data_IF_271364299479
#
_entry.id   IF_271364299479
#
_cell.length_a   1.000
_cell.length_b   1.000
_cell.length_c   1.000
_cell.angle_alpha   90.00
_cell.angle_beta   90.00
_cell.angle_gamma   90.00
#
_symmetry.space_group_name_H-M   'P 1'
#
loop_
_entity.id
_entity.type
_entity.pdbx_description
1 polymer ?
#
# COMPACT_ATOMS: atom_id res chain seq x y z
N UNK A 1 -22.32 13.39 -7.64
CA UNK A 1 -20.88 12.42 -7.53
C UNK A 1 -19.90 12.53 -8.90
N UNK A 2 -18.44 12.54 -8.71
CA UNK A 2 -17.90 12.62 -9.92
C UNK A 2 -17.77 10.82 -10.48
N UNK A 3 -17.12 10.99 -11.52
CA UNK A 3 -17.44 9.13 -12.01
C UNK A 3 -15.73 9.32 -12.63
N UNK A 4 -15.27 8.29 -12.23
CA UNK A 4 -14.33 7.99 -12.51
C UNK A 4 -14.06 7.40 -13.96
N UNK A 5 -12.61 7.53 -14.84
CA UNK A 5 -12.90 6.87 -16.13
C UNK A 5 -11.85 5.99 -15.80
N UNK A 6 -12.03 4.68 -15.86
CA UNK A 6 -11.64 3.12 -16.62
C UNK A 6 -10.42 3.74 -17.57
N UNK A 7 -9.09 2.90 -17.62
CA UNK A 7 -8.91 3.07 -18.59
C UNK A 7 -8.26 1.34 -18.49
N UNK A 8 -8.88 0.63 -20.35
CA UNK A 8 -8.48 -0.46 -20.68
C UNK A 8 -7.08 -0.45 -20.97
N UNK A 9 -6.72 -1.80 -21.59
CA UNK A 9 -5.24 -2.63 -22.06
C UNK A 9 -4.48 -2.90 -20.70
N UNK A 10 -4.27 -2.44 -19.99
CA UNK A 10 -4.02 -3.81 -18.90
C UNK A 10 -4.75 -4.60 -18.16
N UNK A 11 -4.07 -5.74 -17.72
CA UNK A 11 -5.14 -6.58 -17.30
C UNK A 11 -4.37 -6.86 -16.02
N UNK A 12 -5.38 -6.76 -14.65
CA UNK A 12 -5.22 -7.30 -13.53
C UNK A 12 -4.42 -9.01 -13.61
N UNK A 13 -3.43 -9.07 -12.24
CA UNK A 13 -2.66 -10.76 -12.72
C UNK A 13 -3.38 -10.86 -11.57
N UNK A 14 -4.06 -12.26 -11.44
CA UNK A 14 -4.71 -13.21 -10.39
C UNK A 14 -3.11 -13.57 -9.66
N UNK A 15 -3.20 -13.56 -8.71
CA UNK A 15 -2.50 -13.81 -7.39
C UNK A 15 -3.31 -14.57 -6.09
N UNK A 16 -3.28 -15.71 -5.33
CA UNK A 16 -3.32 -16.32 -4.03
C UNK A 16 -2.26 -15.32 -3.26
N UNK A 17 -3.08 -14.94 -1.89
CA UNK A 17 -2.12 -14.40 -0.79
C UNK A 17 -2.58 -15.65 0.27
N UNK A 18 -1.69 -15.94 0.71
CA UNK A 18 -1.61 -16.80 2.19
C UNK A 18 -0.51 -16.04 3.43
N UNK A 19 -0.46 -16.62 4.77
CA UNK A 19 -0.36 -16.46 5.99
C UNK A 19 0.80 -17.76 6.09
N UNK A 20 2.37 -17.69 6.00
CA UNK A 20 3.01 -18.41 6.17
C UNK A 20 3.69 -17.70 7.44
N UNK A 21 3.81 -18.24 8.60
CA UNK A 21 4.84 -18.15 10.22
C UNK A 21 4.83 -16.94 10.01
N UNK A 22 3.24 -16.53 9.86
CA UNK A 22 2.92 -14.22 9.84
C UNK A 22 3.51 -13.89 9.19
N UNK A 23 4.17 -14.38 7.92
CA UNK A 23 4.17 -13.18 6.98
C UNK A 23 3.55 -13.85 5.48
N UNK A 24 2.92 -12.42 4.80
CA UNK A 24 2.02 -12.53 3.81
C UNK A 24 3.02 -12.84 2.84
N UNK A 25 2.75 -14.24 1.62
CA UNK A 25 3.40 -14.72 0.88
C UNK A 25 2.16 -14.31 0.01
N UNK A 26 2.93 -14.62 -1.46
CA UNK A 26 1.97 -14.17 -2.95
C UNK A 26 2.35 -15.42 -3.91
N UNK A 27 1.37 -16.35 -4.55
CA UNK A 27 1.37 -17.37 -5.02
C UNK A 27 1.42 -16.74 -6.91
N UNK A 28 2.73 -16.43 -7.53
CA UNK A 28 2.03 -16.09 -8.51
C UNK A 28 1.37 -17.20 -9.81
N UNK A 29 1.30 -16.95 -10.80
CA UNK A 29 0.74 -17.63 -11.97
C UNK A 29 1.86 -18.76 -12.61
N UNK A 30 2.59 -18.58 -12.56
CA UNK A 30 4.23 -18.98 -12.63
C UNK A 30 4.68 -20.13 -11.78
N UNK A 31 3.81 -20.00 -10.53
CA UNK A 31 4.43 -20.50 -9.51
C UNK A 31 5.41 -20.38 -8.07
N UNK A 32 6.01 -19.11 -8.68
CA UNK A 32 6.50 -18.62 -7.66
C UNK A 32 6.29 -17.81 -6.38
N UNK A 33 6.99 -18.20 -5.09
CA UNK A 33 6.04 -18.15 -3.87
C UNK A 33 6.63 -16.85 -3.26
N UNK A 34 6.18 -15.29 -3.19
CA UNK A 34 6.96 -14.14 -3.21
C UNK A 34 6.18 -13.62 -1.98
N UNK A 35 7.37 -12.88 -1.25
CA UNK A 35 6.85 -12.26 0.84
C UNK A 35 6.46 -10.82 -0.21
N UNK A 36 5.01 -10.95 0.40
CA UNK A 36 4.42 -9.28 0.12
C UNK A 36 5.82 -8.22 0.65
N UNK A 37 5.72 -6.93 -0.38
CA UNK A 37 6.57 -5.77 -0.26
C UNK A 37 6.32 -5.52 1.49
N UNK A 38 5.05 -5.36 1.82
CA UNK A 38 4.76 -4.88 3.56
C UNK A 38 5.26 -5.96 4.43
N UNK A 39 5.50 -6.98 4.11
CA UNK A 39 6.34 -8.47 4.99
C UNK A 39 7.39 -7.66 4.89
N UNK A 40 8.37 -7.37 3.61
CA UNK A 40 9.94 -7.00 3.97
C UNK A 40 10.20 -6.10 4.26
N UNK A 41 9.40 -4.65 3.71
CA UNK A 41 9.94 -3.39 4.78
C UNK A 41 9.73 -3.32 6.07
N UNK A 42 8.39 -4.22 6.60
CA UNK A 42 7.88 -4.15 8.00
C UNK A 42 9.34 -4.96 8.88
N UNK A 43 10.07 -5.89 8.13
CA UNK A 43 10.95 -6.93 8.67
C UNK A 43 12.49 -6.14 8.92
N UNK A 44 12.46 -4.71 8.48
CA UNK A 44 14.05 -4.40 8.09
C UNK A 44 14.03 -3.78 10.00
N UNK A 45 15.73 -3.85 10.04
CA UNK A 45 15.83 -4.03 11.83
C UNK A 45 15.49 -3.01 12.63
N UNK A 46 15.59 -1.31 11.97
CA UNK A 46 14.82 -0.63 12.34
C UNK A 46 13.47 0.09 12.67
N UNK A 47 12.66 -0.82 11.69
CA UNK A 47 11.53 -0.46 11.99
C UNK A 47 11.26 -1.54 13.09
N UNK A 48 11.32 -2.64 13.12
CA UNK A 48 11.10 -3.93 14.30
C UNK A 48 11.89 -3.60 15.60
N UNK A 49 13.07 -2.72 15.69
CA UNK A 49 13.14 -2.01 17.14
C UNK A 49 12.40 -0.89 17.00
N UNK A 50 12.08 -0.12 16.55
CA UNK A 50 10.86 0.98 16.20
C UNK A 50 9.53 0.33 17.23
N UNK A 51 9.18 -0.44 16.54
CA UNK A 51 8.04 -1.40 16.70
C UNK A 51 8.36 -1.91 18.54
N UNK A 52 9.22 -2.47 18.49
CA UNK A 52 9.61 -2.99 19.94
C UNK A 52 9.33 -1.93 20.91
N UNK A 53 9.92 -1.22 21.07
CA UNK A 53 10.14 0.33 22.04
C UNK A 53 9.13 0.27 22.37
N UNK A 54 8.56 0.42 21.12
CA UNK A 54 7.03 1.19 21.23
C UNK A 54 5.62 0.86 21.78
N UNK A 55 6.00 -0.84 21.71
CA UNK A 55 4.89 -2.02 22.71
C UNK A 55 5.60 -1.76 23.98
N UNK A 56 6.60 -2.12 24.19
CA UNK A 56 7.76 -1.62 25.80
C UNK A 56 6.97 -1.14 26.36
N UNK A 57 7.50 0.34 25.94
CA UNK A 57 6.74 1.89 26.12
C UNK A 57 5.08 1.54 26.96
N UNK A 58 3.97 1.58 25.85
CA UNK A 58 2.97 1.48 25.62
C UNK A 58 2.15 0.28 26.42
N UNK A 59 2.73 -0.87 27.04
CA UNK A 59 2.13 -2.10 27.26
C UNK A 59 1.68 -2.93 25.68
N UNK A 60 2.03 -4.17 25.90
CA UNK A 60 1.53 -4.69 25.00
C UNK A 60 -0.30 -5.00 24.88
N UNK A 61 -0.95 -5.14 25.88
CA UNK A 61 -2.59 -4.91 25.72
C UNK A 61 -2.97 -3.45 24.82
N UNK A 62 -1.92 -2.56 25.24
CA UNK A 62 -2.86 -1.07 24.51
C UNK A 62 -2.54 -1.25 23.11
N UNK A 63 -1.21 -1.65 22.68
CA UNK A 63 -0.81 -1.88 21.89
C UNK A 63 -1.36 -2.35 20.66
N UNK A 64 -1.51 -3.50 20.97
CA UNK A 64 -2.81 -4.69 19.91
C UNK A 64 -3.95 -3.79 20.14
N UNK A 65 -4.72 -3.37 20.85
CA UNK A 65 -5.63 -2.69 20.67
C UNK A 65 -5.66 -2.10 20.18
N UNK A 66 -4.87 -0.66 20.09
CA UNK A 66 -3.96 0.44 18.86
C UNK A 66 -4.45 -0.31 17.44
N UNK A 67 -3.35 -1.33 17.41
CA UNK A 67 -3.00 -1.76 16.03
C UNK A 67 -4.04 -2.43 15.54
N UNK A 68 -4.96 -3.05 16.26
CA UNK A 68 -6.72 -3.51 15.68
C UNK A 68 -7.12 -2.26 15.15
N UNK A 69 -7.71 -2.08 16.11
CA UNK A 69 -8.04 -0.02 15.79
C UNK A 69 -7.57 0.37 14.44
N UNK A 70 -6.75 0.58 14.39
CA UNK A 70 -5.68 0.98 12.94
C UNK A 70 -5.77 0.17 11.82
N UNK A 71 -5.50 -1.53 12.13
CA UNK A 71 -6.38 -1.77 11.15
C UNK A 71 -7.66 -1.64 10.62
N UNK A 72 -8.36 -2.22 11.39
CA UNK A 72 -9.84 -2.13 11.00
C UNK A 72 -10.34 -1.00 10.87
N UNK A 73 -9.97 0.48 10.92
CA UNK A 73 -10.33 1.96 10.14
C UNK A 73 -9.55 1.58 8.88
N UNK A 74 -8.45 1.33 9.01
CA UNK A 74 -7.66 1.42 7.31
C UNK A 74 -8.22 0.37 6.47
N UNK A 75 -8.67 -0.69 7.17
CA UNK A 75 -9.66 -1.88 5.99
C UNK A 75 -11.00 -1.34 5.45
N UNK A 76 -11.12 -0.40 6.47
CA UNK A 76 -12.68 0.38 6.12
C UNK A 76 -12.37 1.30 5.33
N UNK A 77 -11.99 2.12 5.65
CA UNK A 77 -11.50 3.35 4.33
C UNK A 77 -10.95 2.63 3.04
N UNK A 78 -10.39 1.53 2.84
CA UNK A 78 -9.58 1.27 1.80
C UNK A 78 -10.80 0.70 0.72
N UNK A 79 -11.85 -0.02 1.68
CA UNK A 79 -12.82 -0.33 1.03
C UNK A 79 -13.55 0.75 0.46
N UNK A 80 -14.04 1.67 1.48
CA UNK A 80 -15.03 3.14 0.89
C UNK A 80 -14.13 3.61 -0.19
N UNK A 81 -13.07 3.74 -0.54
CA UNK A 81 -12.33 4.49 -1.61
C UNK A 81 -12.42 3.30 -2.80
N UNK A 82 -12.44 2.12 -2.10
CA UNK A 82 -12.46 1.25 -3.83
C UNK A 82 -13.85 1.43 -4.40
N UNK A 83 -14.90 1.13 -3.38
CA UNK A 83 -16.34 1.47 -4.12
C UNK A 83 -16.73 3.05 -4.71
N UNK A 84 -16.16 3.76 -4.42
CA UNK A 84 -16.19 5.40 -4.88
C UNK A 84 -15.00 4.91 -5.95
N UNK A 85 -14.13 4.87 -6.40
CA UNK A 85 -13.35 4.94 -7.66
C UNK A 85 -13.85 3.73 -8.54
N UNK A 86 -14.85 2.72 -8.14
CA UNK A 86 -15.54 1.78 -9.25
C UNK A 86 -16.62 2.56 -9.48
N UNK A 87 -16.89 3.49 -8.69
CA UNK A 87 -18.52 4.28 -9.45
C UNK A 87 -19.25 3.77 -8.79
N UNK A 88 -19.54 2.58 -7.88
CA UNK A 88 -20.36 1.93 -6.89
C UNK A 88 -20.51 2.32 -5.62
N UNK A 89 -20.04 3.76 -5.21
CA UNK A 89 -20.24 3.82 -3.47
C UNK A 89 -21.75 3.90 -3.42
N UNK A 90 -22.08 3.19 -2.24
CA UNK A 90 -23.25 2.92 -1.31
C UNK A 90 -23.00 3.48 0.10
N UNK A 91 -22.66 4.08 0.27
CA UNK A 91 -22.44 4.63 1.78
C UNK A 91 -23.08 3.81 3.02
N UNK A 92 -24.62 3.51 2.42
CA UNK A 92 -25.25 2.48 3.29
C UNK A 92 -25.03 1.43 3.83
N UNK A 93 -23.68 0.57 2.77
CA UNK A 93 -23.42 -0.58 3.24
C UNK A 93 -22.37 -0.42 4.77
N UNK A 94 -21.51 1.27 4.91
CA UNK A 94 -20.81 1.39 5.69
C UNK A 94 -20.94 2.25 7.10
N UNK A 95 -22.34 2.25 7.29
CA UNK A 95 -22.73 3.21 8.40
C UNK A 95 -22.87 2.23 9.82
N UNK A 96 -22.27 1.10 9.60
CA UNK A 96 -21.22 0.73 10.98
C UNK A 96 -20.30 0.50 11.24
N UNK A 97 -19.55 1.75 10.39
CA UNK A 97 -18.06 2.52 10.56
C UNK A 97 -18.27 3.99 10.12
N UNK A 98 -18.86 4.78 11.36
CA UNK A 98 -18.94 6.20 10.91
C UNK A 98 -17.68 6.74 10.98
N UNK A 99 -16.47 6.81 11.72
CA UNK A 99 -15.22 7.26 11.62
C UNK A 99 -14.51 7.09 10.27
N UNK A 100 -14.15 5.77 9.13
CA UNK A 100 -13.91 5.55 7.86
C UNK A 100 -14.63 6.42 6.91
N UNK A 101 -16.18 6.42 7.38
CA UNK A 101 -17.07 7.75 6.40
C UNK A 101 -16.32 8.72 6.71
N UNK A 102 -16.77 9.41 7.63
CA UNK A 102 -16.17 10.73 7.62
C UNK A 102 -14.74 11.53 7.84
N UNK A 103 -14.10 9.83 7.59
CA UNK A 103 -12.36 10.43 7.28
C UNK A 103 -12.65 10.47 5.41
N UNK A 104 -13.01 9.73 4.80
CA UNK A 104 -13.52 9.35 3.23
C UNK A 104 -14.30 11.11 3.14
N UNK A 105 -15.32 11.39 3.69
CA UNK A 105 -15.80 12.62 3.18
C UNK A 105 -15.12 13.86 3.36
N UNK A 106 -14.06 13.92 4.72
CA UNK A 106 -12.45 14.60 4.56
C UNK A 106 -12.07 14.66 3.41
N UNK A 107 -11.81 13.40 3.32
CA UNK A 107 -10.56 13.00 1.75
C UNK A 107 -11.05 13.57 0.76
N UNK A 108 -12.50 13.36 0.29
CA UNK A 108 -12.82 13.35 -0.87
C UNK A 108 -12.88 14.44 -2.37
N UNK A 109 -12.69 15.62 -1.89
CA UNK A 109 -11.58 16.78 -2.50
C UNK A 109 -10.44 16.16 -2.91
N UNK A 110 -9.43 15.58 -2.39
CA UNK A 110 -8.25 14.91 -2.83
C UNK A 110 -8.29 14.06 -3.78
N UNK A 111 -9.10 12.57 -3.35
CA UNK A 111 -9.65 11.84 -4.07
C UNK A 111 -9.94 11.78 -5.09
N UNK A 112 -10.92 13.03 -5.24
CA UNK A 112 -11.47 13.83 -6.87
C UNK A 112 -10.59 14.43 -7.76
N UNK A 113 -9.39 14.33 -6.85
CA UNK A 113 -8.00 14.57 -7.85
C UNK A 113 -7.16 13.40 -8.94
N UNK A 114 -8.39 12.47 -8.42
CA UNK A 114 -7.37 11.25 -9.03
C UNK A 114 -8.73 10.79 -10.03
N UNK A 115 -8.05 10.53 -11.73
CA UNK A 115 -8.48 10.30 -13.02
C UNK A 115 -8.09 9.08 -13.45
N UNK A 116 -8.60 8.61 -14.93
CA UNK A 116 -8.06 7.71 -15.92
C UNK A 116 -7.34 6.49 -14.75
N UNK A 117 -7.93 5.78 -13.87
CA UNK A 117 -7.61 4.45 -13.13
C UNK A 117 -7.50 3.29 -13.93
N UNK A 118 -6.10 2.57 -14.23
CA UNK A 118 -5.09 1.95 -14.88
C UNK A 118 -5.64 0.56 -14.10
N UNK A 119 -5.02 0.56 -12.55
CA UNK A 119 -5.60 -0.94 -11.95
C UNK A 119 -5.75 -0.30 -10.45
N UNK A 120 -6.49 -0.86 -9.61
CA UNK A 120 -7.48 -0.62 -8.27
C UNK A 120 -7.23 -2.10 -7.54
N UNK A 121 -6.76 -1.68 -6.54
CA UNK A 121 -6.44 -2.74 -5.37
C UNK A 121 -5.61 -4.19 -6.26
N UNK A 122 -4.89 -3.96 -7.27
CA UNK A 122 -4.56 -5.41 -7.72
C UNK A 122 -3.12 -5.80 -7.49
N UNK A 123 -3.07 -6.80 -7.68
CA UNK A 123 -1.91 -7.93 -7.72
C UNK A 123 -0.77 -7.76 -8.02
N UNK A 124 0.49 -7.25 -8.11
CA UNK A 124 1.39 -7.09 -8.69
C UNK A 124 2.79 -8.27 -8.32
N UNK A 125 3.46 -8.39 -9.06
CA UNK A 125 5.32 -8.77 -8.61
C UNK A 125 6.09 -8.57 -9.55
N UNK A 126 7.35 -8.71 -9.57
CA UNK A 126 8.80 -8.62 -9.81
C UNK A 126 9.46 -10.08 -9.56
N UNK A 127 10.10 -10.74 -10.62
CA UNK A 127 11.07 -11.66 -10.80
C UNK A 127 12.14 -11.18 -10.05
N UNK A 128 12.35 -9.96 -10.51
CA UNK A 128 13.71 -9.52 -10.45
C UNK A 128 13.87 -9.11 -8.78
N UNK A 129 12.88 -8.79 -8.09
CA UNK A 129 12.97 -8.28 -6.56
C UNK A 129 12.55 -9.48 -5.83
N UNK A 130 12.07 -10.05 -6.47
CA UNK A 130 11.51 -11.60 -5.47
C UNK A 130 9.77 -10.97 -4.73
N UNK A 131 9.61 -9.96 -5.18
CA UNK A 131 8.57 -9.22 -4.28
C UNK A 131 7.46 -9.29 -4.93
N UNK A 132 5.76 -9.78 -4.20
CA UNK A 132 4.66 -9.51 -4.57
C UNK A 132 3.88 -8.48 -3.75
N UNK A 133 2.52 -7.77 -4.11
CA UNK A 133 1.83 -7.16 -3.29
C UNK A 133 0.74 -6.72 -4.33
N UNK A 134 -0.12 -6.15 -3.58
CA UNK A 134 -1.26 -5.72 -3.24
C UNK A 134 -1.26 -3.89 -3.83
N UNK A 135 -1.00 -3.03 -4.99
CA UNK A 135 -0.98 -1.88 -4.87
C UNK A 135 -2.82 -1.55 -4.89
N UNK A 136 -2.89 -0.10 -4.20
CA UNK A 136 -4.40 0.25 -3.90
C UNK A 136 -4.87 0.95 -5.18
N UNK A 137 -3.47 2.31 -5.73
CA UNK A 137 -4.43 2.58 -7.43
C UNK A 137 -3.00 2.76 -8.02
N UNK A 138 -3.49 2.61 -9.31
CA UNK A 138 -2.15 3.06 -10.32
C UNK A 138 -2.99 4.30 -11.17
N UNK A 139 -3.68 5.16 -10.83
CA UNK A 139 -4.03 6.30 -11.84
C UNK A 139 -3.30 7.14 -12.23
N UNK A 140 -4.00 8.26 -12.66
CA UNK A 140 -3.30 9.53 -12.79
C UNK A 140 -4.09 10.75 -11.69
N UNK A 141 -3.01 11.40 -11.11
CA UNK A 141 -3.10 12.02 -9.84
C UNK A 141 -2.83 13.53 -10.55
N UNK A 142 -3.98 14.50 -10.66
CA UNK A 142 -3.57 15.85 -11.25
C UNK A 142 -2.87 15.49 -12.87
N UNK A 143 -3.88 14.34 -13.51
CA UNK A 143 -3.18 14.25 -14.82
C UNK A 143 -2.24 13.19 -14.77
N UNK A 144 -1.41 13.43 -14.04
CA UNK A 144 0.26 12.80 -13.99
C UNK A 144 0.09 11.22 -13.75
N UNK A 145 0.66 10.09 -14.26
CA UNK A 145 0.52 8.64 -14.07
C UNK A 145 1.30 8.52 -12.89
N UNK A 146 0.53 7.62 -11.91
CA UNK A 146 1.10 7.41 -10.38
C UNK A 146 1.15 6.50 -9.71
N UNK A 147 1.76 5.97 -8.83
CA UNK A 147 1.88 5.06 -7.93
C UNK A 147 0.70 5.81 -6.72
N UNK A 148 -0.69 5.53 -6.60
CA UNK A 148 -0.94 5.71 -5.36
C UNK A 148 -1.20 5.36 -4.20
N UNK A 149 -1.25 5.27 -3.08
CA UNK A 149 -1.03 4.43 -1.72
C UNK A 149 -2.12 5.23 -0.61
N UNK A 150 -3.38 4.79 -0.26
CA UNK A 150 -3.45 5.24 0.87
C UNK A 150 -3.66 4.74 2.34
N UNK A 151 -2.85 5.80 2.84
CA UNK A 151 -3.07 5.42 4.14
C UNK A 151 -4.15 6.45 5.47
N UNK A 152 -4.09 5.44 6.66
CA UNK A 152 -5.16 6.32 7.54
C UNK A 152 -4.36 6.66 8.78
N UNK A 153 -4.36 7.66 9.53
CA UNK A 153 -3.90 7.92 10.82
C UNK A 153 -4.53 8.65 11.87
N UNK A 154 -4.54 8.90 13.13
CA UNK A 154 -4.72 9.94 14.10
C UNK A 154 -4.51 11.16 13.61
N UNK A 155 -3.58 11.58 13.17
CA UNK A 155 -3.15 12.98 12.61
C UNK A 155 -2.02 13.00 11.41
N UNK A 156 -1.50 13.94 10.61
CA UNK A 156 -0.71 13.99 10.18
C UNK A 156 0.44 13.65 10.19
N UNK A 157 1.15 12.70 9.47
CA UNK A 157 2.77 12.31 10.11
C UNK A 157 4.39 12.84 9.53
N UNK A 158 4.99 12.97 10.29
CA UNK A 158 6.09 13.76 9.74
C UNK A 158 6.47 13.13 8.86
N UNK A 159 7.70 13.76 7.76
CA UNK A 159 7.65 13.13 6.18
C UNK A 159 8.97 11.66 6.48
N UNK A 160 9.66 11.56 7.87
CA UNK A 160 10.30 10.94 8.42
C UNK A 160 9.52 9.43 8.56
N UNK A 161 8.09 9.40 8.57
CA UNK A 161 7.31 8.11 9.33
C UNK A 161 7.00 7.78 7.99
N UNK A 162 7.11 8.73 7.00
CA UNK A 162 6.71 7.99 5.63
C UNK A 162 7.46 7.55 4.77
N UNK A 163 8.42 7.66 5.04
CA UNK A 163 9.73 7.45 4.28
C UNK A 163 9.45 6.08 3.56
N UNK A 164 8.94 4.82 4.25
CA UNK A 164 8.50 3.67 4.04
C UNK A 164 7.24 3.67 3.18
N UNK A 165 6.35 4.18 3.17
CA UNK A 165 5.39 4.40 2.49
C UNK A 165 6.19 4.86 0.41
N UNK A 166 6.87 5.83 0.20
CA UNK A 166 7.86 5.66 -0.31
C UNK A 166 8.38 4.58 -1.04
N UNK A 167 8.97 3.68 -0.34
CA UNK A 167 9.54 2.63 -0.68
C UNK A 167 8.91 1.73 -1.20
N UNK A 168 7.93 1.60 -0.37
CA UNK A 168 6.15 0.67 -0.52
C UNK A 168 6.15 0.92 -2.25
N UNK A 169 5.93 2.12 -2.59
CA UNK A 169 5.82 2.74 -3.67
C UNK A 169 6.27 2.37 -4.49
N UNK A 170 7.91 2.82 -4.71
CA UNK A 170 8.99 2.67 -5.85
C UNK A 170 9.13 1.01 -5.74
N UNK A 171 8.56 -0.29 -5.33
CA UNK A 171 8.55 -1.26 -5.17
C UNK A 171 7.80 -1.75 -6.26
N UNK A 172 6.12 -0.96 -6.48
CA UNK A 172 5.27 -1.00 -7.25
C UNK A 172 5.49 -0.79 -8.20
N UNK A 173 5.76 0.90 -8.51
CA UNK A 173 6.87 1.31 -9.82
C UNK A 173 7.53 0.38 -10.54
N UNK A 174 8.52 -0.33 -10.09
CA UNK A 174 9.38 -1.30 -10.58
C UNK A 174 8.06 -2.51 -11.08
N UNK A 175 7.53 -3.28 -9.99
CA UNK A 175 6.87 -4.21 -10.95
C UNK A 175 5.62 -3.61 -11.87
N UNK A 176 5.13 -2.47 -11.68
CA UNK A 176 4.09 -2.14 -13.03
C UNK A 176 5.76 -1.96 -14.22
N UNK A 177 6.97 -1.73 -14.05
CA UNK A 177 7.61 -1.09 -15.45
C UNK A 177 7.85 -2.70 -15.70
N UNK A 178 8.46 -4.00 -15.08
CA UNK A 178 8.78 -5.12 -15.46
C UNK A 178 7.40 -5.97 -16.08
N UNK A 179 6.21 -5.60 -15.46
CA UNK A 179 4.74 -6.18 -16.34
C UNK A 179 4.43 -5.62 -17.23
N UNK A 180 4.27 -4.57 -17.19
CA UNK A 180 3.60 -3.79 -18.06
C UNK A 180 4.48 -2.59 -19.21
N UNK A 181 5.97 -2.18 -18.54
CA UNK A 181 6.24 -1.77 -19.41
C UNK A 181 5.71 0.32 -19.33
N UNK A 182 5.37 -0.51 -18.43
CA UNK A 182 5.04 1.31 -17.67
C UNK A 182 5.47 1.71 -17.09
N UNK A 183 6.49 3.45 -16.67
CA UNK A 183 6.68 3.94 -15.90
C UNK A 183 6.15 5.13 -15.07
N UNK A 184 5.53 5.39 -14.35
CA UNK A 184 5.26 6.38 -13.30
C UNK A 184 5.93 7.42 -13.40
N UNK A 185 5.25 8.72 -13.09
CA UNK A 185 6.20 10.26 -12.98
C UNK A 185 6.15 10.30 -11.74
N UNK A 186 5.27 9.99 -10.86
CA UNK A 186 5.38 10.35 -9.27
C UNK A 186 4.54 9.09 -8.19
N UNK A 187 4.89 9.17 -7.08
CA UNK A 187 5.09 8.44 -6.13
C UNK A 187 3.69 9.53 -5.21
N UNK A 188 2.65 9.06 -4.67
CA UNK A 188 1.40 9.84 -4.48
C UNK A 188 1.33 8.91 -3.22
N UNK A 189 1.21 9.73 -1.94
CA UNK A 189 1.11 9.07 -0.55
C UNK A 189 -0.38 9.94 0.00
N UNK A 190 -1.61 9.14 -0.03
CA UNK A 190 -3.07 10.06 0.83
C UNK A 190 -3.01 9.66 2.28
N UNK A 191 -2.82 10.65 3.06
CA UNK A 191 -3.29 9.67 4.47
C UNK A 191 -4.62 10.48 5.04
N UNK A 192 -5.43 9.43 5.02
CA UNK A 192 -6.73 10.11 5.96
C UNK A 192 -6.57 10.34 7.11
N UNK A 193 -6.98 11.62 8.15
CA UNK A 193 -6.68 11.42 9.41
C UNK A 193 -7.67 11.87 10.39
N UNK A 194 -7.98 10.97 11.56
CA UNK A 194 -9.46 11.37 12.21
C UNK A 194 -9.36 12.63 12.75
N UNK A 195 -8.74 13.45 12.63
CA UNK A 195 -8.95 15.04 12.93
C UNK A 195 -9.58 15.51 11.77
N UNK A 196 -10.09 15.20 10.81
CA UNK A 196 -10.18 15.48 9.35
C UNK A 196 -9.47 16.14 8.66
N UNK A 197 -8.28 16.36 9.02
CA UNK A 197 -6.98 16.75 8.15
C UNK A 197 -7.17 15.33 6.90
N UNK A 198 -6.46 16.38 5.31
CA UNK A 198 -5.92 15.04 4.52
C UNK A 198 -4.89 15.63 4.28
N UNK A 199 -3.43 14.85 4.72
CA UNK A 199 -2.17 14.76 4.12
C UNK A 199 -2.00 14.42 2.72
N UNK A 200 -1.35 15.19 1.79
CA UNK A 200 -1.17 14.46 0.85
C UNK A 200 0.34 14.63 0.57
N UNK A 201 1.29 13.73 -0.10
CA UNK A 201 2.28 14.27 -0.43
C UNK A 201 3.08 13.45 -1.86
N UNK A 202 3.26 14.20 -2.74
CA UNK A 202 3.77 13.53 -3.92
C UNK A 202 4.95 14.01 -4.27
N UNK A 203 5.53 13.30 -4.89
CA UNK A 203 7.32 12.93 -5.15
C UNK A 203 7.68 12.08 -6.10
N UNK A 204 8.45 12.52 -6.83
CA UNK A 204 9.42 11.65 -8.05
C UNK A 204 9.62 10.51 -7.85
N UNK A 205 9.65 9.12 -8.65
CA UNK A 205 10.93 8.20 -7.97
C UNK A 205 11.84 8.52 -7.79
N UNK A 206 12.83 8.00 -7.08
CA UNK A 206 14.40 8.45 -6.16
C UNK A 206 15.24 7.36 -5.90
N UNK A 207 16.19 7.46 -6.98
CA UNK A 207 17.11 6.05 -6.67
C UNK A 207 17.51 5.98 -5.24
N UNK A 208 17.13 6.68 -4.31
CA UNK A 208 17.40 6.43 -2.94
C UNK A 208 16.33 5.49 -2.22
N UNK A 209 15.22 5.66 -2.89
CA UNK A 209 13.94 4.54 -2.32
C UNK A 209 14.34 3.44 -2.58
N UNK A 210 14.61 3.37 -3.98
CA UNK A 210 15.13 2.13 -4.67
C UNK A 210 16.28 1.37 -3.80
N UNK A 211 17.17 2.13 -4.06
CA UNK A 211 18.13 1.99 -3.32
C UNK A 211 18.01 0.61 -1.54
N UNK A 212 17.06 1.75 -0.85
CA UNK A 212 16.78 1.27 0.55
C UNK A 212 15.81 0.39 0.31
N UNK A 213 14.79 -0.16 -1.11
CA UNK A 213 14.75 -1.14 -1.17
C UNK A 213 15.13 -2.64 -1.31
N UNK A 214 16.54 -2.29 -2.00
CA UNK A 214 16.88 -3.18 -1.75
C UNK A 214 17.72 -3.68 -0.96
N UNK A 215 18.10 -2.56 0.07
CA UNK A 215 18.41 -3.07 1.44
C UNK A 215 17.53 -3.58 2.04
N UNK A 216 16.36 -3.49 2.06
CA UNK A 216 15.67 -4.03 3.22
C UNK A 216 15.12 -5.94 2.23
N UNK A 217 15.24 -5.83 1.15
CA UNK A 217 15.21 -7.52 0.55
C UNK A 217 16.55 -8.16 1.14
N UNK A 218 18.00 -7.83 0.89
CA UNK A 218 19.22 -7.97 1.26
C UNK A 218 18.94 -8.63 2.92
N UNK A 219 18.50 -7.55 3.47
CA UNK A 219 17.82 -8.08 4.42
C UNK A 219 17.22 -9.11 5.25
N UNK A 220 16.01 -9.15 4.45
CA UNK A 220 14.83 -9.90 4.77
C UNK A 220 15.65 -11.55 4.11
N UNK A 221 16.28 -10.98 3.26
CA UNK A 221 16.61 -12.60 2.39
C UNK A 221 18.08 -13.39 4.27
N UNK A 222 18.83 -12.52 4.33
CA UNK A 222 19.99 -12.83 5.25
C UNK A 222 19.19 -13.66 6.15
N UNK A 223 17.97 -12.99 6.91
CA UNK A 223 17.44 -13.64 7.79
C UNK A 223 16.34 -14.48 7.67
N UNK A 224 16.06 -15.20 6.77
CA UNK A 224 14.81 -16.01 6.67
C UNK A 224 15.32 -16.68 5.37
N UNK A 225 16.44 -16.65 5.06
CA UNK A 225 16.78 -17.74 4.01
C UNK A 225 16.38 -17.35 2.75
N UNK A 226 16.54 -18.25 1.82
CA UNK A 226 15.97 -18.47 0.27
C UNK A 226 14.48 -19.20 0.28
N UNK A 227 13.83 -18.83 1.75
CA UNK A 227 12.53 -19.81 1.87
C UNK A 227 11.56 -19.21 0.77
N UNK A 228 11.78 -18.44 0.06
CA UNK A 228 11.77 -17.51 -1.13
C UNK A 228 10.88 -18.23 -2.43
N UNK A 229 11.58 -19.19 -2.47
CA UNK A 229 11.42 -20.31 -4.03
C UNK A 229 11.03 -21.50 -4.11
N UNK A 230 10.63 -22.00 -3.59
CA UNK A 230 9.26 -22.85 -4.22
C UNK A 230 9.00 -23.06 -5.39
N UNK A 231 9.62 -23.50 -6.26
CA UNK A 231 9.50 -23.91 -7.75
C UNK A 231 8.28 -25.36 -7.65
N UNK A 232 7.22 -24.71 -7.92
CA UNK A 232 6.08 -26.30 -7.75
C UNK A 232 6.40 -27.33 -9.10
#
# INVERSE_FOLDING_TARGET
>A
MKLFNHVGGIDPIEMSAEMVNGKRMYLTPEGYKFPSVTTVISNNTKKRASIARWRARVGEEKANAKTTRATGRGTKYHSIAEDYFNNELDLKKYKKYPLPVLMFHHSKDTLDRINNIYLQEAALYSKHLELAGRVDCIAEFDGVLSIIDFKTAEHPKREEYLYDYFVQETAYACMLQEKYGMSVKQLVTIVACENGETQVVVLPPKKEYFLTLMSYISEYQERHGQETIIRG
#
